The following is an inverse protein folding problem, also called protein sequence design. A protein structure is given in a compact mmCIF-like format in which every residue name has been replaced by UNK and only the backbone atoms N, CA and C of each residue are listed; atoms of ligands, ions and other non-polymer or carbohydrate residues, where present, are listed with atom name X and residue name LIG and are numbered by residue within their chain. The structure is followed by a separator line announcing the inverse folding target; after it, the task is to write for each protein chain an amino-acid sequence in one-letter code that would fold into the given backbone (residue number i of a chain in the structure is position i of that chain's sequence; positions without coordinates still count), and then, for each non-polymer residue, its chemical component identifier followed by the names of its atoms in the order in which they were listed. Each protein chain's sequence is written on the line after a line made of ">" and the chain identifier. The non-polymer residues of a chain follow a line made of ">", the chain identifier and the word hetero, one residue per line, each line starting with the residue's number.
data_IF_248702818483
#
_entry.id   IF_248702818483
#
_cell.length_a   1.000
_cell.length_b   1.000
_cell.length_c   1.000
_cell.angle_alpha   90.00
_cell.angle_beta   90.00
_cell.angle_gamma   90.00
#
_symmetry.space_group_name_H-M   'P 1'
#
loop_
_entity.id
_entity.type
_entity.pdbx_description
1 polymer ?
#
# COMPACT_ATOMS: atom_id res chain seq x y z
N UNK A 1 32.64 -19.38 4.75
CA UNK A 1 32.30 -18.18 5.29
C UNK A 1 30.67 -18.35 5.15
N UNK A 2 30.22 -17.05 6.30
CA UNK A 2 28.80 -17.64 6.50
C UNK A 2 28.54 -15.80 5.86
N UNK A 3 28.02 -15.75 4.87
CA UNK A 3 27.70 -14.57 4.38
C UNK A 3 26.06 -13.99 5.23
N UNK A 4 26.16 -13.20 6.10
CA UNK A 4 24.73 -13.12 6.53
C UNK A 4 23.81 -12.49 5.56
N UNK A 5 22.54 -13.42 5.47
CA UNK A 5 22.06 -12.93 4.66
C UNK A 5 21.18 -11.04 4.41
N UNK A 6 21.44 -10.84 3.16
CA UNK A 6 21.38 -9.56 3.42
C UNK A 6 20.20 -8.82 3.41
N UNK A 7 19.79 -8.02 5.01
CA UNK A 7 18.86 -7.78 5.88
C UNK A 7 17.54 -7.06 5.26
N UNK A 8 17.57 -6.74 3.73
CA UNK A 8 16.42 -5.84 3.18
C UNK A 8 15.58 -6.30 1.52
N UNK A 9 16.19 -7.05 1.12
CA UNK A 9 16.37 -6.85 -0.77
C UNK A 9 14.87 -7.42 -0.67
N UNK A 10 14.16 -6.01 -0.87
CA UNK A 10 12.55 -6.46 -1.06
C UNK A 10 11.93 -5.80 -0.35
N UNK A 11 12.32 -5.72 1.11
CA UNK A 11 11.58 -5.20 2.27
C UNK A 11 11.22 -3.88 1.55
N UNK A 12 12.22 -2.81 1.68
CA UNK A 12 11.98 -1.38 1.06
C UNK A 12 11.20 -0.90 -0.06
N UNK A 13 11.13 -1.32 -0.84
CA UNK A 13 10.42 -1.46 -1.94
C UNK A 13 8.72 -1.29 -2.10
N UNK A 14 8.19 -2.16 -1.04
CA UNK A 14 7.38 -2.96 -0.67
C UNK A 14 6.57 -1.85 0.47
N UNK A 15 7.43 -1.55 1.58
CA UNK A 15 7.42 -0.43 2.36
C UNK A 15 6.75 0.82 1.90
N UNK A 16 7.86 1.32 0.83
CA UNK A 16 7.41 2.42 0.06
C UNK A 16 5.98 2.50 -0.78
N UNK A 17 5.97 1.58 -1.22
CA UNK A 17 4.53 1.15 -2.07
C UNK A 17 3.24 1.20 -1.38
N UNK A 18 3.27 0.76 -0.03
CA UNK A 18 2.02 0.91 1.00
C UNK A 18 2.12 1.94 1.74
N UNK A 19 3.41 2.71 1.67
CA UNK A 19 2.89 4.14 2.05
C UNK A 19 2.56 5.09 0.85
N UNK A 20 2.52 4.91 -0.07
CA UNK A 20 2.42 5.42 -1.27
C UNK A 20 0.58 4.88 -1.57
N UNK A 21 0.34 3.73 -1.16
CA UNK A 21 -1.30 3.12 -1.12
C UNK A 21 -1.99 4.15 0.00
N UNK A 22 -1.15 4.34 0.91
CA UNK A 22 -1.96 4.88 2.31
C UNK A 22 -2.28 5.96 1.85
N UNK A 23 -1.34 7.00 1.68
CA UNK A 23 -1.44 8.16 0.95
C UNK A 23 -2.02 8.68 0.47
N UNK A 24 -2.47 7.76 -0.68
CA UNK A 24 -3.16 7.92 -1.53
C UNK A 24 -4.72 7.96 -0.94
N UNK A 25 -4.98 7.00 -0.57
CA UNK A 25 -6.31 6.71 0.11
C UNK A 25 -6.46 7.86 1.17
N UNK A 26 -5.98 8.22 2.22
CA UNK A 26 -5.37 9.18 2.91
C UNK A 26 -6.62 10.64 2.33
N UNK A 27 -5.39 10.90 1.11
CA UNK A 27 -5.89 12.12 0.16
C UNK A 27 -7.50 12.47 -0.52
N UNK A 28 -7.92 11.25 -0.32
CA UNK A 28 -8.99 10.96 -1.20
C UNK A 28 -9.73 10.97 0.34
N UNK A 29 -9.68 10.53 1.25
CA UNK A 29 -10.70 10.97 2.19
C UNK A 29 -10.26 12.15 3.02
N UNK A 30 -9.33 13.23 2.72
CA UNK A 30 -9.07 14.31 3.04
C UNK A 30 -9.62 15.37 2.32
N UNK A 31 -9.62 14.96 0.67
CA UNK A 31 -10.87 15.72 0.22
C UNK A 31 -12.29 16.06 0.08
N UNK A 32 -12.52 14.71 0.87
CA UNK A 32 -14.26 14.34 1.00
C UNK A 32 -13.95 15.10 2.59
N UNK A 33 -12.99 15.04 2.99
CA UNK A 33 -13.38 16.33 4.48
C UNK A 33 -13.26 17.76 4.75
N UNK A 34 -12.38 18.00 3.38
CA UNK A 34 -12.45 19.38 2.89
C UNK A 34 -13.67 19.56 2.53
N UNK A 35 -14.54 18.71 1.58
CA UNK A 35 -15.97 18.81 1.04
C UNK A 35 -17.05 18.95 2.20
N UNK A 36 -16.89 19.02 3.43
CA UNK A 36 -17.87 18.49 4.98
C UNK A 36 -18.24 17.63 5.07
N UNK A 37 -17.80 16.35 4.53
CA UNK A 37 -18.45 15.00 4.99
C UNK A 37 -18.27 14.87 6.06
N UNK A 38 -19.09 14.29 6.99
CA UNK A 38 -19.35 13.92 8.20
C UNK A 38 -17.69 13.11 8.70
N UNK A 39 -17.53 12.94 10.06
CA UNK A 39 -16.25 11.79 9.93
C UNK A 39 -16.64 9.96 9.63
N UNK A 40 -17.48 10.16 10.21
CA UNK A 40 -18.19 8.57 9.69
C UNK A 40 -18.28 8.56 8.00
N UNK A 41 -18.42 9.30 7.89
CA UNK A 41 -18.98 9.08 6.13
C UNK A 41 -17.13 9.51 5.17
N UNK A 42 -16.25 10.42 5.83
CA UNK A 42 -14.82 9.98 5.73
C UNK A 42 -14.35 9.01 5.65
N UNK A 43 -14.86 7.96 7.01
CA UNK A 43 -14.08 6.90 6.97
C UNK A 43 -14.32 6.08 5.97
N UNK A 44 -15.74 6.26 5.75
CA UNK A 44 -16.54 5.41 4.85
C UNK A 44 -15.38 5.37 3.36
N UNK A 45 -15.53 6.83 2.90
CA UNK A 45 -14.30 7.20 1.66
C UNK A 45 -13.34 6.82 1.42
N UNK A 46 -12.06 6.71 2.64
CA UNK A 46 -11.24 6.43 2.87
C UNK A 46 -11.05 4.75 2.63
N UNK A 47 -12.16 3.95 3.34
CA UNK A 47 -12.29 2.55 3.00
C UNK A 47 -12.77 2.16 1.53
N UNK A 48 -13.33 3.05 1.07
CA UNK A 48 -13.72 2.77 -0.21
C UNK A 48 -12.64 3.06 -1.64
N UNK A 49 -11.92 4.50 -1.37
CA UNK A 49 -11.08 4.67 -2.10
C UNK A 49 -10.21 3.71 -1.95
N UNK A 50 -9.30 2.95 -0.81
CA UNK A 50 -8.05 2.17 -0.42
C UNK A 50 -8.71 0.61 -1.20
N UNK A 51 -10.23 0.40 -1.31
CA UNK A 51 -10.05 -0.99 -1.84
C UNK A 51 -10.68 -0.97 -3.27
N UNK A 52 -10.68 0.20 -3.70
CA UNK A 52 -10.74 0.98 -5.50
C UNK A 52 -9.30 0.91 -5.57
N UNK A 53 -8.24 1.79 -4.95
CA UNK A 53 -6.79 1.36 -5.29
C UNK A 53 -6.27 0.16 -5.12
N UNK A 54 -6.77 -0.97 -4.53
CA UNK A 54 -6.33 -1.98 -4.38
C UNK A 54 -6.03 -2.91 -5.49
N UNK A 55 -6.90 -2.59 -6.19
CA UNK A 55 -6.94 -2.97 -7.67
C UNK A 55 -5.41 -2.70 -8.65
N UNK A 56 -5.25 -1.64 -8.62
CA UNK A 56 -3.99 -0.85 -9.53
C UNK A 56 -2.32 -1.17 -8.87
N UNK A 57 -2.72 -1.73 -7.24
CA UNK A 57 -1.51 -1.83 -6.65
C UNK A 57 -1.51 -3.29 -6.35
N UNK A 58 -2.21 -4.22 -6.26
CA UNK A 58 -1.83 -5.24 -6.17
C UNK A 58 -0.93 -6.36 -6.89
N UNK A 59 -1.22 -5.78 -8.21
CA UNK A 59 -0.12 -6.66 -9.47
C UNK A 59 1.71 -5.72 -8.66
N UNK A 60 1.71 -4.60 -8.39
CA UNK A 60 2.70 -4.02 -7.44
C UNK A 60 3.42 -4.55 -6.40
N UNK A 61 2.19 -4.62 -5.58
CA UNK A 61 2.80 -5.26 -4.02
C UNK A 61 3.31 -6.81 -4.86
N UNK A 62 2.68 -7.43 -5.46
CA UNK A 62 3.05 -9.04 -6.34
C UNK A 62 4.40 -8.72 -6.42
N UNK A 63 4.61 -7.77 -7.87
CA UNK A 63 5.70 -7.78 -8.22
C UNK A 63 7.23 -7.28 -7.47
N UNK A 64 6.69 -6.70 -6.55
CA UNK A 64 7.92 -6.15 -5.40
C UNK A 64 8.01 -6.80 -4.37
N UNK A 65 7.24 -8.16 -3.91
CA UNK A 65 7.11 -9.46 -3.19
C UNK A 65 8.77 -10.10 -3.30
N UNK A 66 9.56 -10.24 -2.35
CA UNK A 66 10.80 -11.35 -2.75
C UNK A 66 9.95 -12.77 -2.98
N UNK A 67 10.29 -13.03 -4.70
CA UNK A 67 10.18 -14.59 -4.90
C UNK A 67 10.88 -15.39 -3.97
N UNK A 68 10.29 -16.22 -3.12
CA UNK A 68 11.49 -17.34 -2.08
C UNK A 68 12.06 -18.18 -3.43
N UNK A 69 13.38 -18.29 -2.85
CA UNK A 69 14.17 -19.28 -3.90
C UNK A 69 13.89 -20.68 -3.57
N UNK A 70 12.88 -21.39 -4.41
CA UNK A 70 12.86 -22.53 -4.53
C UNK A 70 11.36 -22.46 -4.99
N UNK A 71 10.40 -21.95 -5.39
CA UNK A 71 9.21 -22.07 -6.27
C UNK A 71 9.58 -22.12 -7.48
N UNK A 72 10.10 -23.19 -8.00
CA UNK A 72 9.65 -23.61 -9.45
C UNK A 72 8.71 -24.46 -9.74
#
# INVERSE_FOLDING_TARGET
>A
MYEPPSPTHGFFLVTVAFWVYIALAGAIALGARWLGVSVGGTLFVFVLGALVLLKPFLPLFRRLLPTRPGEE
#
